data_IF_563173555998
#
_entry.id   IF_563173555998
#
_cell.length_a   1.000
_cell.length_b   1.000
_cell.length_c   1.000
_cell.angle_alpha   90.00
_cell.angle_beta   90.00
_cell.angle_gamma   90.00
#
_symmetry.space_group_name_H-M   'P 1'
#
loop_
_entity.id
_entity.type
_entity.pdbx_description
1 polymer ?
#
# COMPACT_ATOMS: atom_id res chain seq x y z
N UNK A 1 14.27 7.14 -14.52
CA UNK A 1 14.04 7.45 -13.64
C UNK A 1 14.47 7.08 -13.31
N UNK A 2 13.95 7.07 -13.11
CA UNK A 2 14.37 6.22 -12.72
C UNK A 2 14.65 6.41 -11.63
N UNK A 3 14.44 7.09 -11.40
CA UNK A 3 14.73 6.49 -10.81
C UNK A 3 14.41 5.75 -10.06
N UNK A 4 14.55 5.74 -9.78
CA UNK A 4 14.46 5.20 -9.41
C UNK A 4 14.83 4.49 -9.10
N UNK A 5 14.79 4.28 -9.16
CA UNK A 5 15.43 3.38 -9.19
C UNK A 5 15.84 3.03 -7.62
N UNK A 6 16.08 3.63 -7.32
CA UNK A 6 16.71 3.15 -6.00
C UNK A 6 16.04 2.56 -4.94
N UNK A 7 15.45 2.76 -4.48
CA UNK A 7 14.70 2.46 -3.28
C UNK A 7 13.81 1.38 -3.29
N UNK A 8 12.29 1.57 -2.87
CA UNK A 8 11.65 0.51 -2.52
C UNK A 8 11.15 -0.22 -4.31
N UNK A 9 10.71 -1.47 -4.42
CA UNK A 9 10.53 -1.29 -5.67
C UNK A 9 8.97 -1.60 -5.25
N UNK A 10 8.55 -1.05 -6.62
CA UNK A 10 7.10 -0.74 -6.85
C UNK A 10 6.29 -2.22 -6.40
N UNK A 11 6.94 -3.22 -6.29
CA UNK A 11 6.07 -4.51 -5.49
C UNK A 11 5.64 -4.30 -4.27
N UNK A 12 6.44 -3.92 -3.55
CA UNK A 12 6.03 -3.02 -2.10
C UNK A 12 5.49 -2.35 -1.89
N UNK A 13 5.24 -1.16 -2.88
CA UNK A 13 4.46 -0.42 -3.05
C UNK A 13 2.55 -0.92 -3.06
N UNK A 14 2.85 -1.73 -3.92
CA UNK A 14 1.41 -2.52 -4.49
C UNK A 14 0.62 -3.33 -3.41
N UNK A 15 1.73 -4.11 -3.12
CA UNK A 15 1.86 -5.45 -2.04
C UNK A 15 1.32 -4.27 -0.61
N UNK A 16 1.72 -3.40 0.01
CA UNK A 16 1.02 -2.44 1.01
C UNK A 16 -0.26 -1.99 0.48
N UNK A 17 -0.10 -1.95 -0.89
CA UNK A 17 -1.78 -1.00 -1.41
C UNK A 17 -2.85 -1.95 -1.18
N UNK A 18 -2.85 -3.80 -1.49
CA UNK A 18 -3.24 -4.83 -1.20
C UNK A 18 -3.53 -4.73 0.15
N UNK A 19 -2.36 -5.23 0.73
CA UNK A 19 -2.72 -5.10 2.01
C UNK A 19 -4.11 -4.28 2.85
N UNK A 20 -3.14 -3.23 2.35
CA UNK A 20 -4.20 -2.15 3.09
C UNK A 20 -5.67 -2.45 3.01
N UNK A 21 -6.38 -2.86 1.65
CA UNK A 21 -7.63 -3.12 1.58
C UNK A 21 -8.06 -4.00 2.05
N UNK A 22 -7.12 -5.39 2.07
CA UNK A 22 -7.30 -6.21 3.35
C UNK A 22 -7.74 -5.71 4.43
N UNK A 23 -6.96 -4.94 4.90
CA UNK A 23 -7.21 -4.91 6.48
C UNK A 23 -8.59 -3.82 6.54
N UNK A 24 -8.79 -2.78 5.54
CA UNK A 24 -9.96 -2.50 6.00
C UNK A 24 -11.14 -3.20 5.90
N UNK A 25 -10.90 -4.48 5.23
CA UNK A 25 -12.41 -5.45 5.10
C UNK A 25 -12.07 -6.06 6.57
N UNK A 26 -11.24 -6.05 7.45
CA UNK A 26 -11.25 -6.43 8.90
C UNK A 26 -10.19 -7.70 8.62
N UNK A 27 -9.17 -7.99 8.08
CA UNK A 27 -8.18 -8.64 8.19
C UNK A 27 -7.36 -8.80 9.27
N UNK A 28 -7.22 -9.15 10.56
CA UNK A 28 -6.00 -8.79 11.29
C UNK A 28 -4.67 -9.15 10.61
N UNK A 29 -4.70 -10.27 9.77
CA UNK A 29 -3.17 -10.53 9.34
C UNK A 29 -2.80 -9.52 8.32
N UNK A 30 -3.93 -8.99 7.67
CA UNK A 30 -3.17 -7.67 6.77
C UNK A 30 -2.83 -7.04 7.60
N UNK A 31 -3.68 -6.42 9.00
CA UNK A 31 -2.70 -5.04 9.94
C UNK A 31 -1.76 -5.51 10.09
N UNK A 32 -1.29 -6.66 10.73
CA UNK A 32 0.03 -7.03 10.90
C UNK A 32 1.05 -6.91 9.79
N UNK A 33 0.83 -7.11 8.56
CA UNK A 33 1.74 -7.14 7.91
C UNK A 33 2.01 -5.94 7.14
N UNK A 34 0.75 -4.79 7.56
CA UNK A 34 0.79 -3.14 6.88
C UNK A 34 2.15 -3.00 7.89
N UNK A 35 2.32 -3.57 9.08
CA UNK A 35 3.60 -2.87 9.67
C UNK A 35 5.00 -3.44 9.67
N UNK A 36 4.72 -4.33 9.08
CA UNK A 36 6.15 -4.92 8.48
C UNK A 36 6.49 -4.30 6.95
N UNK A 37 5.47 -3.95 6.27
CA UNK A 37 5.73 -3.01 4.91
C UNK A 37 6.04 -2.05 5.69
N UNK A 38 5.57 -1.17 6.25
CA UNK A 38 5.77 0.57 6.73
C UNK A 38 7.29 0.21 7.17
N UNK A 39 8.10 -0.80 7.97
CA UNK A 39 9.72 -0.80 7.87
C UNK A 39 10.06 -1.01 7.04
N UNK A 40 9.87 -1.62 6.11
CA UNK A 40 10.60 -1.57 4.47
C UNK A 40 10.58 -0.42 3.44
N UNK A 41 9.48 0.35 3.83
CA UNK A 41 9.15 1.60 2.86
C UNK A 41 9.28 2.86 3.76
N UNK A 42 9.86 3.85 2.82
CA UNK A 42 9.62 5.11 3.22
C UNK A 42 8.32 5.89 3.62
N UNK A 43 8.26 6.91 4.07
CA UNK A 43 7.00 7.70 4.51
C UNK A 43 6.54 8.15 3.19
N UNK A 44 7.10 8.55 2.23
CA UNK A 44 6.74 8.69 1.14
C UNK A 44 6.01 7.56 -0.02
N UNK A 45 6.74 6.14 0.48
CA UNK A 45 6.05 5.14 -0.26
C UNK A 45 4.82 4.61 0.46
N UNK A 46 4.85 4.90 1.65
CA UNK A 46 3.44 4.55 2.61
C UNK A 46 2.38 5.39 1.82
N UNK A 47 2.77 6.69 1.87
CA UNK A 47 1.79 7.51 1.72
C UNK A 47 1.50 7.09 0.35
N UNK A 48 2.07 7.27 -0.67
CA UNK A 48 1.77 6.98 -2.21
C UNK A 48 0.30 5.81 -2.29
N UNK A 49 1.02 4.79 -1.44
CA UNK A 49 0.20 3.02 -1.39
C UNK A 49 -0.96 3.52 -0.70
N UNK A 50 -1.32 4.24 -0.03
CA UNK A 50 -2.58 4.41 1.33
C UNK A 50 -3.67 5.25 0.13
N UNK A 51 -2.75 6.44 -0.79
CA UNK A 51 -3.25 7.07 -1.63
C UNK A 51 -4.02 6.02 -2.81
N UNK A 52 -3.26 5.22 -3.13
CA UNK A 52 -3.36 4.23 -4.48
C UNK A 52 -4.25 3.09 -3.84
N UNK A 53 -4.62 3.17 -2.51
CA UNK A 53 -5.58 2.11 -2.05
C UNK A 53 -6.76 2.85 -1.61
N UNK A 54 -7.11 4.16 -1.71
CA UNK A 54 -7.97 4.96 -1.84
C UNK A 54 -8.87 4.68 -2.53
N UNK A 55 -7.92 5.33 -4.40
CA UNK A 55 -8.42 5.39 -5.33
C UNK A 55 -8.96 4.49 -5.54
N UNK A 56 -8.20 3.33 -5.67
CA UNK A 56 -8.67 1.71 -5.89
C UNK A 56 -10.29 2.03 -5.36
N UNK A 57 -10.34 1.82 -4.01
CA UNK A 57 -11.37 1.55 -3.35
C UNK A 57 -12.82 2.47 -4.01
N UNK A 58 -12.27 3.81 -3.99
CA UNK A 58 -13.40 4.56 -5.05
C UNK A 58 -13.68 4.27 -6.09
N UNK A 59 -12.91 3.59 -6.87
CA UNK A 59 -12.75 3.47 -8.36
C UNK A 59 -13.21 2.17 -8.50
N UNK A 60 -13.31 1.20 -7.18
CA UNK A 60 -14.46 0.11 -7.34
C UNK A 60 -15.90 0.45 -7.19
N UNK A 61 -16.06 0.99 -5.99
CA UNK A 61 -17.42 1.13 -5.30
C UNK A 61 -17.95 2.01 -5.96
N UNK A 62 -19.32 1.65 -6.49
CA UNK A 62 -20.13 2.62 -7.44
C UNK A 62 -21.19 3.21 -6.76
N UNK A 63 -21.12 4.54 -6.84
CA UNK A 63 -21.89 5.03 -6.05
C UNK A 63 -23.11 5.54 -6.08
#
# INVERSE_FOLDING_TARGET
>A
MYANGRGVPKDLVVGYMWTSLAAANGSEGARKNLDAFEKLMTREQVAEAQRLAREYRDSRQPK
#
